data_IF_293004549240
#
_entry.id   IF_293004549240
#
_cell.length_a   1.000
_cell.length_b   1.000
_cell.length_c   1.000
_cell.angle_alpha   90.00
_cell.angle_beta   90.00
_cell.angle_gamma   90.00
#
_symmetry.space_group_name_H-M   'P 1'
#
loop_
_entity.id
_entity.type
_entity.pdbx_description
1 polymer ?
#
# COMPACT_ATOMS: atom_id res chain seq x y z
N UNK A 1 -43.28 -38.38 51.17
CA UNK A 1 -42.54 -36.94 50.47
C UNK A 1 -41.07 -37.04 51.45
N UNK A 2 -40.41 -37.36 49.96
CA UNK A 2 -39.24 -37.52 50.22
C UNK A 2 -37.98 -36.96 49.66
N UNK A 3 -36.84 -36.07 49.59
CA UNK A 3 -36.48 -35.51 48.08
C UNK A 3 -35.54 -36.80 48.05
N UNK A 4 -35.50 -36.70 46.18
CA UNK A 4 -34.34 -36.97 45.65
C UNK A 4 -33.18 -36.34 45.00
N UNK A 5 -31.99 -37.04 45.42
CA UNK A 5 -30.92 -36.44 44.52
C UNK A 5 -31.08 -36.79 43.65
N UNK A 6 -30.69 -35.60 42.26
CA UNK A 6 -30.62 -35.87 41.03
C UNK A 6 -29.39 -35.87 40.51
N UNK A 7 -28.37 -36.80 40.10
CA UNK A 7 -27.23 -36.74 39.66
C UNK A 7 -26.91 -35.85 38.37
N UNK A 8 -26.23 -35.14 37.82
CA UNK A 8 -26.63 -35.22 36.15
C UNK A 8 -25.33 -35.30 35.31
N UNK A 9 -25.64 -35.82 34.14
CA UNK A 9 -24.94 -36.63 33.32
C UNK A 9 -24.10 -35.49 33.04
N UNK A 10 -22.48 -35.76 32.45
CA UNK A 10 -21.65 -35.08 32.00
C UNK A 10 -22.09 -35.24 30.07
N UNK A 11 -21.83 -33.85 29.50
CA UNK A 11 -22.31 -33.56 28.18
C UNK A 11 -20.44 -33.51 27.39
N UNK A 12 -20.55 -34.72 27.15
CA UNK A 12 -19.37 -34.72 25.56
C UNK A 12 -19.24 -33.75 25.01
N UNK A 13 -18.74 -32.54 25.05
CA UNK A 13 -18.59 -31.54 24.17
C UNK A 13 -17.15 -32.05 23.10
N UNK A 14 -17.45 -32.73 21.74
CA UNK A 14 -16.74 -32.79 20.33
C UNK A 14 -16.24 -31.81 20.68
N UNK A 15 -15.32 -31.31 20.67
CA UNK A 15 -13.91 -30.50 19.95
C UNK A 15 -14.48 -30.42 18.44
N UNK A 16 -14.93 -29.15 18.21
CA UNK A 16 -15.24 -28.79 16.83
C UNK A 16 -13.46 -28.30 16.46
N UNK A 17 -12.96 -28.76 15.44
CA UNK A 17 -11.69 -28.32 15.07
C UNK A 17 -11.95 -27.16 14.54
N UNK A 18 -11.32 -25.59 14.94
CA UNK A 18 -11.23 -24.56 14.46
C UNK A 18 -10.81 -24.68 12.74
N UNK A 19 -11.24 -25.08 11.89
CA UNK A 19 -11.25 -24.16 10.69
C UNK A 19 -10.39 -23.00 10.50
N UNK A 20 -9.03 -22.64 10.61
CA UNK A 20 -8.09 -21.63 10.23
C UNK A 20 -8.76 -21.33 8.77
N UNK A 21 -9.62 -20.03 8.40
CA UNK A 21 -9.42 -19.81 7.41
C UNK A 21 -8.29 -19.16 7.00
N UNK A 22 -8.64 -19.31 5.47
CA UNK A 22 -7.31 -19.16 4.68
C UNK A 22 -7.42 -17.62 4.62
N UNK A 23 -6.02 -17.14 4.77
CA UNK A 23 -5.71 -15.03 4.75
C UNK A 23 -5.04 -14.96 3.51
N UNK A 24 -5.52 -13.99 2.45
CA UNK A 24 -4.38 -13.23 1.80
C UNK A 24 -3.02 -13.00 2.45
N UNK A 25 -2.47 -12.40 2.20
CA UNK A 25 -0.79 -11.95 2.51
C UNK A 25 -1.60 -10.46 2.85
N UNK A 26 -1.16 -9.81 4.15
CA UNK A 26 -0.74 -8.64 4.78
C UNK A 26 0.17 -8.40 5.27
N UNK A 27 0.82 -8.02 4.52
CA UNK A 27 2.47 -7.02 5.12
C UNK A 27 2.63 -5.65 5.10
N UNK A 28 3.14 -5.03 6.07
CA UNK A 28 3.35 -3.99 7.09
C UNK A 28 4.54 -4.14 7.64
N UNK A 29 5.68 -3.46 7.12
CA UNK A 29 7.02 -2.87 7.71
C UNK A 29 6.80 -1.09 7.32
N UNK A 30 6.25 0.34 8.07
CA UNK A 30 6.41 1.28 7.99
C UNK A 30 7.67 1.90 8.50
N UNK A 31 8.28 2.19 6.84
CA UNK A 31 9.52 2.02 6.53
C UNK A 31 9.90 2.63 5.40
N UNK A 32 10.80 4.14 5.97
CA UNK A 32 11.35 4.92 5.02
C UNK A 32 11.93 4.41 3.65
N UNK A 33 11.64 4.25 2.69
CA UNK A 33 12.03 3.92 1.67
C UNK A 33 12.85 5.16 0.59
N UNK A 34 13.75 4.78 0.18
CA UNK A 34 14.96 5.69 -0.72
C UNK A 34 14.18 6.10 -1.75
N UNK A 35 13.23 6.89 -1.61
CA UNK A 35 12.68 7.53 -2.31
C UNK A 35 12.93 9.59 -2.29
N UNK A 36 14.19 9.57 -3.52
CA UNK A 36 14.09 10.42 -3.91
C UNK A 36 12.94 11.49 -4.47
N UNK A 37 12.87 12.79 -4.30
CA UNK A 37 11.88 13.59 -4.82
C UNK A 37 11.27 13.33 -6.33
N UNK A 38 10.66 12.47 -6.87
CA UNK A 38 9.77 12.11 -7.79
C UNK A 38 9.43 13.62 -8.14
N UNK A 39 10.15 14.90 -8.83
CA UNK A 39 9.68 16.40 -8.74
C UNK A 39 8.62 16.11 -10.14
N UNK A 40 7.24 16.03 -9.46
CA UNK A 40 6.37 15.69 -10.11
C UNK A 40 6.21 16.83 -11.46
N UNK A 41 6.14 16.83 -12.40
CA UNK A 41 5.76 17.06 -13.80
C UNK A 41 4.64 18.36 -13.51
N UNK A 42 4.19 19.60 -13.49
CA UNK A 42 2.96 19.76 -13.77
C UNK A 42 2.75 19.81 -14.51
N UNK A 43 1.52 19.48 -15.05
CA UNK A 43 0.58 18.84 -16.08
C UNK A 43 0.16 20.77 -15.74
N UNK A 44 0.28 21.17 -17.34
CA UNK A 44 0.05 22.36 -17.65
C UNK A 44 -2.10 22.64 -17.49
N UNK A 45 -2.15 23.67 -16.43
CA UNK A 45 -3.47 23.92 -16.82
C UNK A 45 -3.50 25.22 -17.77
N UNK A 46 -4.07 25.41 -18.62
CA UNK A 46 -4.36 26.48 -19.64
C UNK A 46 -4.79 27.61 -18.82
N UNK A 47 -3.84 28.72 -18.56
CA UNK A 47 -4.47 30.28 -18.20
C UNK A 47 -5.40 31.07 -19.57
N UNK A 48 -6.49 31.54 -19.20
CA UNK A 48 -6.62 32.37 -19.74
C UNK A 48 -6.91 33.69 -19.90
N UNK A 49 -6.62 34.78 -20.60
CA UNK A 49 -5.96 35.70 -20.91
C UNK A 49 -6.80 37.02 -19.51
N UNK A 50 -5.21 37.61 -19.22
CA UNK A 50 -6.17 39.42 -19.80
C UNK A 50 -4.61 40.00 -19.37
N UNK A 51 -4.62 41.52 -20.10
CA UNK A 51 -3.55 41.95 -20.34
C UNK A 51 -3.20 43.10 -19.34
N UNK A 52 -1.58 43.51 -19.46
CA UNK A 52 -1.48 44.64 -19.22
C UNK A 52 0.10 44.96 -19.49
N UNK A 53 1.08 45.50 -20.18
CA UNK A 53 2.27 45.29 -20.12
C UNK A 53 2.31 47.54 -19.72
N UNK A 54 3.29 47.53 -18.68
CA UNK A 54 4.39 48.75 -19.49
C UNK A 54 5.89 48.28 -19.70
N UNK A 55 6.41 48.96 -20.01
CA UNK A 55 7.98 49.76 -20.26
C UNK A 55 9.17 49.84 -19.36
N UNK A 56 10.18 49.58 -19.61
CA UNK A 56 10.74 49.61 -18.55
C UNK A 56 11.58 50.55 -18.36
N UNK A 57 12.35 50.41 -16.88
CA UNK A 57 13.56 51.72 -16.40
C UNK A 57 14.51 50.67 -15.53
N UNK A 58 15.54 51.34 -16.50
CA UNK A 58 16.80 51.21 -15.91
C UNK A 58 17.42 51.92 -14.82
N UNK A 59 17.85 51.89 -13.46
CA UNK A 59 19.26 53.01 -13.09
C UNK A 59 19.37 52.32 -12.00
N UNK A 60 20.99 52.02 -11.86
CA UNK A 60 21.33 52.30 -10.59
C UNK A 60 22.05 51.19 -10.04
N UNK A 61 24.03 50.69 -10.25
CA UNK A 61 24.81 49.71 -9.75
C UNK A 61 24.50 50.32 -8.37
N UNK A 62 24.44 49.41 -7.22
CA UNK A 62 25.26 49.58 -5.96
C UNK A 62 25.14 48.47 -5.21
N UNK A 63 26.17 48.24 -4.70
CA UNK A 63 27.04 47.15 -3.76
C UNK A 63 26.04 47.03 -2.60
N UNK A 64 25.96 45.51 -2.74
CA UNK A 64 25.12 45.27 -1.50
C UNK A 64 25.70 44.05 -0.77
N UNK A 65 26.43 43.55 0.00
CA UNK A 65 26.85 42.69 0.60
C UNK A 65 25.54 41.95 0.78
N UNK A 66 25.47 40.62 0.53
CA UNK A 66 23.97 40.39 0.98
C UNK A 66 24.91 38.88 2.09
N UNK A 67 24.05 39.03 3.25
CA UNK A 67 24.72 38.36 4.29
C UNK A 67 24.18 36.84 3.75
N UNK A 68 25.26 35.92 3.48
CA UNK A 68 25.11 34.44 3.81
C UNK A 68 23.60 34.26 4.72
N UNK A 69 22.32 33.89 4.13
CA UNK A 69 21.48 33.25 5.64
C UNK A 69 22.05 31.83 6.15
N UNK A 70 22.92 32.34 7.52
CA UNK A 70 23.45 31.23 7.96
C UNK A 70 21.96 30.67 8.48
N UNK A 71 21.86 29.06 7.89
CA UNK A 71 20.97 27.86 8.25
C UNK A 71 22.16 27.78 9.80
N UNK A 72 20.52 26.95 10.28
CA UNK A 72 21.07 26.60 11.77
C UNK A 72 22.81 25.81 11.62
N UNK A 73 23.41 26.21 12.47
CA UNK A 73 24.70 25.61 12.21
C UNK A 73 24.36 24.29 13.18
N UNK A 74 25.10 23.16 12.60
CA UNK A 74 24.96 21.86 12.73
C UNK A 74 25.35 21.31 14.35
N UNK A 75 25.07 20.34 15.36
CA UNK A 75 25.72 19.99 16.15
C UNK A 75 26.49 19.26 16.42
N UNK A 76 27.96 19.36 17.63
CA UNK A 76 29.24 18.58 16.46
C UNK A 76 29.02 16.89 16.77
N UNK A 77 27.83 16.33 18.10
CA UNK A 77 27.27 14.91 18.11
C UNK A 77 25.80 14.44 17.77
N UNK A 78 25.89 13.56 17.55
CA UNK A 78 24.73 12.97 16.37
C UNK A 78 23.83 12.58 17.12
N UNK A 79 23.66 12.71 18.59
CA UNK A 79 22.53 12.60 20.10
C UNK A 79 21.63 14.09 19.63
N UNK A 80 22.61 14.99 19.43
CA UNK A 80 21.89 16.33 19.95
C UNK A 80 21.21 16.72 18.30
N UNK A 81 21.74 16.03 17.15
CA UNK A 81 21.23 16.42 15.91
C UNK A 81 20.15 15.93 16.07
N UNK A 82 19.72 14.28 16.56
CA UNK A 82 18.36 13.49 16.38
C UNK A 82 17.34 14.48 17.31
N UNK A 83 17.77 14.77 18.49
CA UNK A 83 17.26 15.91 19.49
C UNK A 83 16.66 17.42 19.29
N UNK A 84 17.32 17.52 18.10
CA UNK A 84 16.95 18.72 17.42
C UNK A 84 15.78 18.43 16.46
N UNK A 85 16.20 17.27 15.58
CA UNK A 85 14.95 17.25 14.46
C UNK A 85 13.64 16.86 15.22
N UNK A 86 14.19 16.06 16.48
CA UNK A 86 12.74 15.31 16.85
C UNK A 86 11.66 17.23 17.75
N UNK A 87 12.60 17.92 18.19
CA UNK A 87 11.87 19.19 18.90
C UNK A 87 11.15 19.83 17.08
N UNK A 88 12.16 19.73 16.04
CA UNK A 88 11.18 20.04 15.18
C UNK A 88 10.67 19.70 14.52
N UNK A 89 10.31 18.20 14.43
CA UNK A 89 8.93 17.24 13.87
C UNK A 89 8.00 17.30 14.46
N UNK A 90 7.82 17.18 16.10
CA UNK A 90 7.37 17.51 16.55
C UNK A 90 6.50 18.94 16.99
N UNK A 91 7.11 19.90 16.36
CA UNK A 91 6.82 20.67 16.35
C UNK A 91 5.89 21.04 15.26
N UNK A 92 6.24 20.53 14.01
CA UNK A 92 5.93 20.81 12.42
C UNK A 92 4.51 19.94 12.83
N UNK A 93 4.49 18.58 13.38
CA UNK A 93 3.27 17.82 13.47
C UNK A 93 2.13 17.97 14.67
N UNK A 94 2.61 19.01 15.23
CA UNK A 94 1.86 19.68 16.56
C UNK A 94 1.38 18.01 17.27
N UNK A 95 2.32 17.09 17.55
CA UNK A 95 2.30 16.08 18.50
C UNK A 95 3.21 16.64 19.74
N UNK A 96 3.25 15.83 20.87
CA UNK A 96 4.20 16.20 21.79
C UNK A 96 5.37 14.97 21.60
N UNK A 97 6.19 16.01 22.42
CA UNK A 97 8.12 15.29 21.93
C UNK A 97 7.64 14.27 22.97
N UNK A 98 8.52 13.25 23.07
CA UNK A 98 8.62 12.10 23.71
C UNK A 98 10.51 12.35 24.54
N UNK A 99 10.12 11.98 26.00
CA UNK A 99 11.52 11.68 26.45
C UNK A 99 12.51 11.12 25.92
N UNK A 100 12.30 10.32 25.27
CA UNK A 100 12.91 9.51 24.59
C UNK A 100 13.16 9.86 22.82
N UNK A 101 14.13 9.80 22.23
CA UNK A 101 14.12 10.55 20.69
C UNK A 101 15.27 9.78 19.88
N UNK A 102 16.12 9.19 20.93
CA UNK A 102 17.84 8.80 20.49
C UNK A 102 17.51 6.86 19.48
N UNK A 103 17.99 7.10 18.06
CA UNK A 103 17.19 6.04 17.64
C UNK A 103 18.42 4.72 17.62
N UNK A 104 17.95 3.64 17.29
CA UNK A 104 18.83 2.74 16.95
C UNK A 104 19.49 2.40 15.55
N UNK A 105 20.72 2.72 15.78
CA UNK A 105 21.66 2.82 14.35
C UNK A 105 22.16 1.12 13.90
N UNK A 106 21.69 1.09 12.81
CA UNK A 106 22.28 -0.78 12.30
C UNK A 106 22.94 -0.21 11.45
N UNK A 107 23.21 -1.18 10.54
CA UNK A 107 24.12 -1.50 9.30
C UNK A 107 23.27 -2.56 8.35
N UNK A 108 23.17 -2.32 7.27
CA UNK A 108 22.66 -2.86 5.77
C UNK A 108 22.18 -4.46 6.19
N UNK A 109 23.50 -5.35 6.85
CA UNK A 109 23.21 -6.84 6.99
C UNK A 109 22.35 -6.62 8.54
N UNK A 110 22.58 -5.81 9.07
CA UNK A 110 21.18 -6.07 10.29
C UNK A 110 20.30 -5.72 10.05
N UNK A 111 19.87 -4.97 9.02
CA UNK A 111 18.41 -4.78 8.76
C UNK A 111 18.13 -5.68 7.92
N UNK A 112 18.91 -6.51 6.80
CA UNK A 112 18.33 -7.62 5.97
C UNK A 112 18.02 -8.82 6.94
N UNK A 113 18.57 -8.53 8.26
CA UNK A 113 18.44 -9.97 9.40
C UNK A 113 17.47 -9.65 9.81
N UNK A 114 16.75 -8.67 10.29
CA UNK A 114 15.54 -7.84 11.00
C UNK A 114 14.52 -8.17 9.93
N UNK A 115 14.41 -7.31 8.67
CA UNK A 115 13.64 -7.71 7.99
C UNK A 115 13.11 -9.02 7.61
N UNK A 116 14.14 -9.63 7.61
CA UNK A 116 14.06 -11.51 7.27
C UNK A 116 13.06 -11.78 8.17
N UNK A 117 13.69 -11.91 9.60
CA UNK A 117 13.22 -11.71 10.94
C UNK A 117 11.86 -11.74 11.31
N UNK A 118 11.27 -10.33 10.40
CA UNK A 118 9.41 -9.95 10.94
C UNK A 118 9.01 -10.29 9.84
N UNK A 119 9.08 -10.63 8.50
CA UNK A 119 8.65 -11.62 7.50
C UNK A 119 8.57 -13.12 8.03
N UNK A 120 9.55 -13.69 8.51
CA UNK A 120 9.24 -15.05 8.64
C UNK A 120 7.95 -15.12 10.03
N UNK A 121 8.44 -13.97 10.90
CA UNK A 121 7.08 -14.16 11.82
C UNK A 121 6.16 -13.77 11.60
N UNK A 122 5.34 -12.99 10.71
CA UNK A 122 3.96 -12.23 10.21
C UNK A 122 3.73 -13.11 8.96
N UNK A 123 4.38 -13.47 7.99
CA UNK A 123 3.91 -14.10 6.73
C UNK A 123 4.10 -15.97 7.35
N UNK A 124 3.57 -16.50 7.20
CA UNK A 124 3.41 -18.05 7.52
C UNK A 124 3.98 -18.56 5.55
N UNK A 125 4.28 -19.56 5.49
CA UNK A 125 4.71 -19.60 4.27
C UNK A 125 3.95 -20.49 3.93
N UNK A 126 2.76 -21.21 4.24
CA UNK A 126 1.67 -21.74 2.91
C UNK A 126 0.37 -20.37 2.82
N UNK A 127 0.48 -19.30 3.65
CA UNK A 127 -0.09 -17.55 2.90
C UNK A 127 0.88 -17.06 1.93
N UNK A 128 1.81 -17.49 2.48
CA UNK A 128 2.57 -17.06 0.86
C UNK A 128 2.75 -17.63 0.09
N UNK A 129 2.83 -19.09 -0.24
CA UNK A 129 2.25 -19.64 -1.36
C UNK A 129 0.89 -19.33 -1.92
N UNK A 130 -0.11 -19.30 -0.92
CA UNK A 130 -0.93 -18.87 -1.48
C UNK A 130 -1.39 -17.75 -2.32
N UNK A 131 -1.22 -16.92 -1.87
CA UNK A 131 -0.66 -15.38 -2.97
C UNK A 131 0.50 -15.20 -3.91
N UNK A 132 1.48 -15.82 -3.91
CA UNK A 132 2.16 -16.17 -5.03
C UNK A 132 1.10 -17.17 -6.00
N UNK A 133 0.87 -18.51 -5.70
CA UNK A 133 -0.24 -18.88 -7.06
C UNK A 133 -1.24 -18.13 -7.39
N UNK A 134 -1.71 -17.26 -6.65
CA UNK A 134 -3.31 -16.28 -7.24
C UNK A 134 -1.97 -15.18 -7.70
N UNK A 135 -0.89 -14.27 -7.45
CA UNK A 135 -0.68 -13.86 -8.52
C UNK A 135 -0.05 -14.27 -9.59
N UNK A 136 0.38 -15.57 -9.73
CA UNK A 136 0.94 -16.49 -10.60
C UNK A 136 -0.23 -16.52 -11.44
N UNK A 137 -1.47 -17.73 -11.15
CA UNK A 137 -3.03 -17.67 -12.10
C UNK A 137 -3.28 -15.95 -12.67
N UNK A 138 -3.24 -15.18 -11.72
CA UNK A 138 -3.71 -13.44 -12.12
C UNK A 138 -2.72 -12.89 -13.48
N UNK A 139 -1.76 -13.60 -13.64
CA UNK A 139 -0.29 -13.28 -14.35
C UNK A 139 0.26 -12.43 -14.47
N UNK A 140 0.18 -11.90 -12.85
CA UNK A 140 0.87 -10.83 -12.21
C UNK A 140 2.63 -11.39 -11.56
N UNK A 141 2.83 -12.40 -11.96
CA UNK A 141 3.80 -12.76 -10.89
C UNK A 141 4.65 -13.89 -11.78
N UNK A 142 5.76 -14.14 -12.71
CA UNK A 142 5.85 -15.40 -13.75
C UNK A 142 6.12 -16.16 -13.01
N UNK A 143 6.39 -17.66 -13.52
CA UNK A 143 6.07 -19.05 -13.16
C UNK A 143 7.26 -19.44 -11.81
N UNK A 144 8.40 -19.01 -12.62
CA UNK A 144 9.59 -18.85 -11.60
C UNK A 144 10.07 -18.01 -10.97
N UNK A 145 8.98 -16.75 -10.90
CA UNK A 145 9.27 -16.04 -9.48
C UNK A 145 8.97 -16.06 -7.90
N UNK A 146 9.65 -16.28 -7.07
CA UNK A 146 9.70 -16.13 -5.93
C UNK A 146 8.93 -15.14 -5.43
N UNK A 147 7.70 -15.15 -4.98
CA UNK A 147 7.17 -13.61 -3.82
C UNK A 147 7.60 -13.28 -3.21
N UNK A 148 8.24 -14.17 -1.68
CA UNK A 148 8.95 -14.27 -0.74
C UNK A 148 10.43 -13.25 -0.84
N UNK A 149 10.60 -13.90 -1.96
CA UNK A 149 12.28 -13.32 -2.86
C UNK A 149 11.95 -12.21 -2.88
N UNK A 150 11.12 -11.78 -4.22
CA UNK A 150 11.15 -10.47 -4.85
C UNK A 150 11.08 -9.33 -3.53
N UNK A 151 10.32 -9.64 -2.60
CA UNK A 151 9.87 -8.69 -1.82
C UNK A 151 10.74 -8.55 -1.05
N UNK A 152 11.99 -9.50 -0.43
CA UNK A 152 12.89 -9.36 0.62
C UNK A 152 13.91 -8.75 -0.14
N UNK A 153 13.82 -8.92 -1.19
CA UNK A 153 15.07 -8.06 -2.34
C UNK A 153 14.82 -6.70 -2.43
N UNK A 154 13.21 -6.40 -2.45
CA UNK A 154 12.88 -4.68 -2.64
C UNK A 154 13.22 -4.27 -1.29
N UNK A 155 12.76 -4.84 -0.71
CA UNK A 155 12.62 -4.11 0.89
C UNK A 155 14.04 -4.01 1.64
N UNK A 156 14.98 -4.98 1.23
CA UNK A 156 16.65 -4.62 1.39
C UNK A 156 17.45 -3.94 1.17
N UNK A 157 16.49 -3.44 -0.23
CA UNK A 157 17.33 -2.84 -1.45
C UNK A 157 16.83 -1.14 -0.86
N UNK A 158 16.06 -1.12 -0.68
CA UNK A 158 15.16 0.46 -0.47
C UNK A 158 15.06 1.20 0.62
N UNK A 159 14.49 0.02 2.47
CA UNK A 159 14.51 0.25 3.47
C UNK A 159 15.85 1.37 3.98
N UNK A 160 15.65 2.93 4.40
CA UNK A 160 16.84 3.32 5.25
C UNK A 160 16.72 3.45 6.31
N UNK A 161 15.63 3.30 6.88
CA UNK A 161 15.02 3.36 8.38
C UNK A 161 13.77 2.58 8.90
N UNK A 162 13.16 2.92 9.78
CA UNK A 162 11.60 2.13 9.94
C UNK A 162 11.36 2.10 11.40
N UNK A 163 10.50 2.31 12.11
CA UNK A 163 9.81 2.04 12.96
C UNK A 163 9.38 1.16 13.44
N UNK A 164 9.52 0.84 14.36
CA UNK A 164 8.77 -0.98 14.95
C UNK A 164 7.68 -0.06 15.78
N UNK A 165 6.27 -0.53 16.17
CA UNK A 165 5.36 -0.16 16.61
C UNK A 165 5.42 -1.30 17.88
N UNK A 166 5.92 -2.74 17.51
CA UNK A 166 5.38 -3.56 18.51
C UNK A 166 6.64 -3.37 19.80
N UNK A 167 7.68 -2.98 18.94
CA UNK A 167 9.18 -2.56 20.07
C UNK A 167 9.06 -1.22 20.66
N UNK A 168 8.44 -0.61 19.90
CA UNK A 168 8.36 1.08 20.12
C UNK A 168 9.90 1.43 20.16
N UNK A 169 10.26 0.48 18.83
CA UNK A 169 11.72 1.56 18.50
C UNK A 169 11.70 2.00 16.69
N UNK A 170 12.95 3.48 16.92
CA UNK A 170 12.93 3.88 15.53
C UNK A 170 14.44 2.77 15.24
N UNK A 171 14.84 2.57 14.38
CA UNK A 171 16.28 2.19 13.32
C UNK A 171 16.42 2.93 12.15
N UNK A 172 17.66 3.52 12.09
CA UNK A 172 18.54 4.11 11.51
C UNK A 172 19.11 3.58 10.65
N UNK A 173 19.25 3.44 9.43
CA UNK A 173 20.69 2.63 8.77
C UNK A 173 21.05 3.85 8.63
N UNK A 174 22.70 3.40 8.95
CA UNK A 174 23.98 4.23 8.71
C UNK A 174 24.96 3.30 8.00
N UNK A 175 25.44 3.54 6.78
CA UNK A 175 26.72 3.03 5.82
C UNK A 175 27.91 3.04 6.67
N UNK A 176 28.32 4.45 6.92
CA UNK A 176 29.46 4.74 7.55
C UNK A 176 29.66 5.27 9.30
N UNK A 177 28.38 5.00 9.96
CA UNK A 177 28.09 5.50 11.22
C UNK A 177 28.43 7.26 11.69
N UNK A 178 27.56 7.47 10.13
CA UNK A 178 27.86 9.10 10.62
C UNK A 178 26.41 9.64 9.88
N UNK A 179 25.72 10.78 10.78
CA UNK A 179 24.65 11.33 10.21
C UNK A 179 25.09 12.28 9.21
N UNK A 180 24.36 12.03 7.68
CA UNK A 180 24.02 13.21 6.87
C UNK A 180 22.65 13.45 6.63
N UNK A 181 22.73 13.99 5.64
CA UNK A 181 20.93 14.84 4.99
C UNK A 181 20.00 12.90 4.93
N UNK A 182 20.37 12.30 5.03
CA UNK A 182 19.62 11.07 4.58
C UNK A 182 19.23 10.53 5.81
N UNK A 183 20.28 10.47 6.65
CA UNK A 183 19.69 10.03 8.12
C UNK A 183 19.01 10.33 8.92
N UNK A 184 19.59 12.06 8.55
CA UNK A 184 18.35 13.11 9.18
C UNK A 184 17.18 13.68 8.63
N UNK A 185 16.92 12.93 7.34
CA UNK A 185 15.67 12.91 6.33
C UNK A 185 14.78 11.81 6.62
N UNK A 186 15.42 10.21 6.81
CA UNK A 186 14.86 9.10 7.33
C UNK A 186 14.30 9.44 9.30
N UNK A 187 15.65 9.84 9.53
CA UNK A 187 14.78 10.25 10.73
C UNK A 187 13.62 11.13 11.14
N UNK A 188 13.84 12.26 10.21
CA UNK A 188 12.64 12.91 10.42
C UNK A 188 11.01 12.70 10.13
N UNK A 189 11.65 11.11 9.41
CA UNK A 189 9.75 10.58 8.92
C UNK A 189 9.79 9.26 10.08
N UNK A 190 11.16 8.82 10.04
CA UNK A 190 10.53 7.59 11.16
C UNK A 190 10.07 8.15 12.78
N UNK A 191 10.80 9.60 12.90
CA UNK A 191 10.41 10.24 14.43
C UNK A 191 8.79 10.45 14.40
N UNK A 192 8.05 10.69 13.20
CA UNK A 192 6.87 11.06 13.18
C UNK A 192 6.26 9.93 13.21
N UNK A 193 6.70 8.73 12.58
CA UNK A 193 5.70 7.40 13.32
C UNK A 193 5.82 7.42 14.76
N UNK A 194 7.16 7.73 15.25
CA UNK A 194 6.72 7.67 17.01
C UNK A 194 5.87 8.28 17.81
N UNK A 195 5.73 9.68 16.95
CA UNK A 195 5.17 10.56 17.30
C UNK A 195 3.43 10.30 16.84
N UNK A 196 2.72 9.48 15.98
CA UNK A 196 1.99 8.49 15.66
C UNK A 196 1.65 7.73 16.33
N UNK A 197 2.55 6.94 16.75
CA UNK A 197 2.17 5.61 17.17
C UNK A 197 1.82 5.96 18.96
N UNK A 198 2.69 6.78 20.07
CA UNK A 198 2.27 7.59 21.23
C UNK A 198 0.81 8.02 21.07
N UNK A 199 0.20 8.78 19.55
CA UNK A 199 -0.95 9.45 19.68
C UNK A 199 -2.40 8.77 19.28
N UNK A 200 -1.57 7.78 18.75
CA UNK A 200 -2.89 6.63 17.78
C UNK A 200 -2.89 5.12 17.78
N UNK A 201 -1.77 4.94 18.39
CA UNK A 201 -1.91 3.28 18.79
C UNK A 201 -1.59 2.77 17.34
N UNK A 202 -0.30 2.92 16.69
CA UNK A 202 -0.53 2.23 15.51
C UNK A 202 -0.90 0.61 15.29
N UNK A 203 -0.21 -0.02 16.45
CA UNK A 203 -0.94 -1.35 16.12
C UNK A 203 -2.62 -1.62 16.71
N UNK A 204 -3.42 -0.57 16.89
CA UNK A 204 -4.44 -0.36 17.05
C UNK A 204 -5.57 -0.18 15.79
N UNK A 205 -4.31 0.30 14.91
CA UNK A 205 -5.37 0.31 13.66
C UNK A 205 -5.10 -1.40 13.00
N UNK A 206 -4.72 -2.52 13.19
CA UNK A 206 -5.34 -3.46 12.72
C UNK A 206 -5.10 -4.17 12.01
N UNK A 207 -3.71 -3.38 11.40
CA UNK A 207 -2.93 -4.06 10.01
C UNK A 207 -2.53 -5.33 9.88
N UNK A 208 -2.48 -5.77 11.20
CA UNK A 208 -2.21 -7.51 10.84
C UNK A 208 -3.46 -8.29 11.81
N UNK A 209 -4.39 -7.67 11.56
CA UNK A 209 -5.57 -8.12 12.34
C UNK A 209 -6.61 -8.27 10.87
N UNK A 210 -6.38 -7.49 9.93
CA UNK A 210 -7.14 -7.04 8.23
C UNK A 210 -7.18 -8.97 7.57
N UNK A 211 -7.76 -9.36 7.60
CA UNK A 211 -7.66 -10.44 6.68
C UNK A 211 -9.01 -10.89 5.39
N UNK A 212 -8.00 -10.82 4.10
CA UNK A 212 -8.99 -10.83 3.24
C UNK A 212 -9.11 -9.17 2.66
N UNK A 213 -8.48 -8.66 3.09
CA UNK A 213 -8.17 -7.43 2.50
C UNK A 213 -7.70 -6.21 2.51
N UNK A 214 -6.70 -6.57 1.42
CA UNK A 214 -5.03 -6.42 1.37
C UNK A 214 -5.74 -4.55 1.03
N UNK A 215 -6.46 -4.16 -0.01
CA UNK A 215 -6.93 -3.13 -0.13
C UNK A 215 -7.22 -1.97 0.93
N UNK A 216 -7.49 -2.26 1.50
CA UNK A 216 -8.18 -1.34 3.18
C UNK A 216 -7.02 -1.55 3.39
N UNK A 217 -5.95 -2.38 3.86
CA UNK A 217 -4.69 -2.60 4.93
C UNK A 217 -3.99 -1.18 3.92
N UNK A 218 -3.97 -1.40 2.78
CA UNK A 218 -3.08 0.09 1.67
C UNK A 218 -3.94 0.72 2.02
N UNK A 219 -5.00 1.19 2.06
CA UNK A 219 -5.67 2.45 2.63
C UNK A 219 -5.06 3.15 3.37
N UNK A 220 -5.06 2.65 4.93
CA UNK A 220 -4.77 3.24 6.17
C UNK A 220 -3.09 3.15 6.02
N UNK A 221 -2.58 1.96 5.75
CA UNK A 221 -1.16 2.64 5.09
C UNK A 221 -0.99 4.00 4.48
N UNK A 222 -1.64 3.96 3.57
CA UNK A 222 -1.53 5.68 2.96
C UNK A 222 -2.04 6.84 3.68
N UNK A 223 -2.47 6.64 4.69
CA UNK A 223 -3.00 7.89 5.67
C UNK A 223 -1.58 8.29 6.82
N UNK A 224 -1.03 6.65 6.89
CA UNK A 224 -0.35 6.74 7.84
C UNK A 224 1.61 7.05 7.34
N UNK A 225 2.04 7.07 6.27
CA UNK A 225 2.89 7.42 5.11
C UNK A 225 3.20 8.47 5.05
N UNK A 226 1.50 8.99 4.72
CA UNK A 226 1.24 10.07 3.63
C UNK A 226 1.18 11.26 5.04
N UNK A 227 0.96 10.88 6.15
CA UNK A 227 1.02 11.88 7.08
C UNK A 227 2.94 12.29 7.79
N UNK A 228 3.83 10.94 7.58
CA UNK A 228 4.77 10.86 8.01
C UNK A 228 5.81 11.76 6.69
N UNK A 229 5.19 11.55 5.68
CA UNK A 229 5.72 11.97 4.42
C UNK A 229 5.76 13.79 4.67
N UNK A 230 4.51 14.23 5.00
CA UNK A 230 3.85 15.16 4.55
C UNK A 230 4.69 16.30 6.52
N UNK A 231 4.97 15.79 7.73
CA UNK A 231 6.04 16.03 8.44
C UNK A 231 7.77 16.09 8.10
N UNK A 232 7.99 15.13 7.28
CA UNK A 232 9.58 14.76 6.58
C UNK A 232 9.96 15.81 5.36
N UNK A 233 8.60 16.36 4.83
CA UNK A 233 8.83 17.21 3.62
C UNK A 233 8.99 18.74 3.68
N UNK A 234 8.00 19.14 5.00
CA UNK A 234 8.15 20.54 5.71
C UNK A 234 9.11 20.73 6.39
N UNK A 235 9.70 19.25 7.48
CA UNK A 235 11.14 19.48 7.80
C UNK A 235 11.78 19.75 6.80
N UNK A 236 12.48 19.03 5.88
CA UNK A 236 13.29 19.14 4.54
C UNK A 236 13.26 20.67 3.85
N UNK A 237 12.15 21.23 3.74
CA UNK A 237 11.78 22.54 3.33
C UNK A 237 12.54 23.60 4.38
N UNK A 238 12.39 23.67 5.36
CA UNK A 238 12.89 24.11 6.75
C UNK A 238 14.21 24.06 6.85
N UNK A 239 14.77 23.49 6.91
CA UNK A 239 16.12 22.42 7.13
C UNK A 239 17.26 22.56 6.55
N UNK A 240 17.16 22.21 5.24
CA UNK A 240 17.97 21.84 3.88
C UNK A 240 18.37 22.44 3.40
N UNK A 241 19.72 22.88 3.16
CA UNK A 241 20.37 23.43 2.07
C UNK A 241 20.44 22.97 0.58
N UNK A 242 20.15 23.79 -0.33
CA UNK A 242 20.37 23.47 -1.52
C UNK A 242 21.26 22.06 -2.21
N UNK A 243 22.57 22.23 -1.40
CA UNK A 243 23.15 20.94 -1.69
C UNK A 243 22.93 19.80 -1.22
N UNK A 244 22.18 20.13 0.63
CA UNK A 244 22.03 18.73 1.08
C UNK A 244 20.75 17.85 0.58
N UNK A 245 20.00 18.65 -0.57
CA UNK A 245 18.73 18.97 -1.04
C UNK A 245 19.37 17.60 -2.48
N UNK A 246 20.93 18.05 -2.93
CA UNK A 246 21.34 17.39 -3.85
C UNK A 246 21.91 15.93 -3.70
N UNK A 247 22.03 16.22 -2.29
CA UNK A 247 22.41 14.68 -1.66
C UNK A 247 21.40 14.10 -1.37
N UNK A 248 20.29 14.31 -0.91
CA UNK A 248 19.09 12.98 -1.18
C UNK A 248 18.27 12.94 -2.45
N UNK A 249 18.27 14.08 -2.91
CA UNK A 249 18.33 13.68 -4.75
C UNK A 249 19.18 12.34 -5.07
N UNK A 250 20.64 12.57 -4.97
CA UNK A 250 21.53 11.56 -5.55
C UNK A 250 21.46 10.28 -5.30
N UNK A 251 20.86 10.38 -3.95
CA UNK A 251 21.39 8.93 -2.75
C UNK A 251 19.59 7.88 -3.63
N UNK A 252 18.80 8.53 -4.18
CA UNK A 252 17.67 8.01 -4.57
C UNK A 252 17.74 7.90 -5.75
N UNK A 253 19.03 8.29 -6.43
CA UNK A 253 19.23 7.96 -7.98
C UNK A 253 20.60 6.29 -7.45
N UNK A 254 20.48 5.96 -6.83
CA UNK A 254 21.23 4.66 -6.65
C UNK A 254 21.48 3.80 -7.78
N UNK A 255 22.45 3.11 -8.58
CA UNK A 255 21.79 2.35 -9.53
C UNK A 255 21.70 1.43 -9.58
N UNK A 256 21.79 0.33 -8.13
CA UNK A 256 22.17 -0.54 -7.68
C UNK A 256 20.39 -0.70 -7.28
N UNK A 257 20.01 0.28 -6.33
CA UNK A 257 18.83 0.45 -5.88
C UNK A 257 17.72 0.80 -6.96
N UNK A 258 18.24 1.39 -8.53
CA UNK A 258 17.47 1.07 -9.60
C UNK A 258 17.34 0.18 -10.34
N UNK A 259 18.32 -0.69 -10.13
CA UNK A 259 18.30 -1.90 -10.82
C UNK A 259 17.22 -3.19 -10.16
N UNK A 260 16.96 -3.05 -8.40
CA UNK A 260 16.47 -3.63 -7.89
C UNK A 260 14.62 -3.27 -8.13
N UNK A 261 14.82 -2.06 -8.55
CA UNK A 261 13.07 -1.73 -8.68
C UNK A 261 12.64 -2.22 -10.03
N UNK A 262 13.80 -1.77 -11.22
CA UNK A 262 13.41 -2.42 -12.61
C UNK A 262 13.20 -3.84 -12.69
N UNK A 263 13.71 -4.47 -11.65
CA UNK A 263 13.44 -6.14 -11.55
C UNK A 263 12.22 -6.31 -11.07
N UNK A 264 12.20 -5.66 -9.93
CA UNK A 264 10.64 -5.78 -9.35
C UNK A 264 9.71 -6.16 -9.79
N UNK A 265 8.75 -6.83 -9.92
CA UNK A 265 7.20 -7.28 -9.95
C UNK A 265 6.25 -6.33 -10.12
N UNK A 266 5.83 -5.92 -10.70
CA UNK A 266 5.07 -4.73 -10.90
C UNK A 266 3.77 -4.80 -9.71
N UNK A 267 2.93 -5.22 -9.55
CA UNK A 267 2.44 -5.63 -8.60
C UNK A 267 2.92 -4.99 -6.84
N UNK A 268 3.97 -5.70 -6.68
CA UNK A 268 4.70 -5.24 -5.42
C UNK A 268 5.19 -3.75 -5.66
N UNK A 269 5.70 -3.89 -6.49
CA UNK A 269 6.51 -2.19 -7.10
C UNK A 269 5.50 -1.58 -6.79
N UNK A 270 4.39 -1.04 -7.15
CA UNK A 270 3.49 -0.08 -7.40
C UNK A 270 2.63 -0.25 -5.94
N UNK A 271 2.05 -1.68 -5.48
CA UNK A 271 1.53 -1.51 -4.12
C UNK A 271 2.45 -1.17 -3.35
N UNK A 272 3.77 -1.02 -2.71
CA UNK A 272 4.75 -0.21 -1.92
C UNK A 272 5.00 1.22 -1.99
N UNK A 273 4.92 1.74 -3.57
CA UNK A 273 5.32 3.04 -3.66
C UNK A 273 3.97 3.81 -3.12
N UNK A 274 2.75 3.27 -3.69
CA UNK A 274 1.60 3.88 -3.21
C UNK A 274 0.96 5.16 -2.05
N UNK A 275 1.41 4.44 -0.91
CA UNK A 275 1.57 5.05 0.42
C UNK A 275 2.63 6.05 0.39
N UNK A 276 3.01 6.30 -0.17
CA UNK A 276 4.29 7.19 -0.25
C UNK A 276 3.59 8.32 -1.15
N UNK A 277 2.80 8.01 -2.23
CA UNK A 277 2.53 8.63 -3.40
C UNK A 277 1.36 9.13 -3.54
N UNK A 278 -0.18 8.50 -3.26
CA UNK A 278 -0.99 8.73 -3.47
C UNK A 278 -1.67 8.85 -1.85
N UNK A 279 -0.53 8.78 -0.74
CA UNK A 279 -0.82 8.95 0.39
C UNK A 279 -0.64 10.52 0.71
N UNK A 280 0.36 10.80 0.16
CA UNK A 280 0.38 12.14 -0.10
C UNK A 280 -0.46 12.97 -0.25
N UNK A 281 -0.95 12.65 -1.31
CA UNK A 281 -1.83 13.59 -1.82
C UNK A 281 -3.25 13.45 -1.49
N UNK A 282 -3.29 12.71 -1.06
CA UNK A 282 -4.62 12.35 0.32
C UNK A 282 -4.34 13.25 1.62
N UNK A 283 -3.22 13.02 2.44
CA UNK A 283 -3.06 14.00 3.70
C UNK A 283 -2.54 15.26 3.14
N UNK A 284 -2.32 15.87 1.97
CA UNK A 284 -2.13 17.21 1.62
C UNK A 284 -3.48 17.96 1.11
N UNK A 285 -4.46 16.89 1.31
CA UNK A 285 -5.81 17.20 1.15
C UNK A 285 -6.39 17.68 1.94
N UNK A 286 -6.08 16.39 3.49
CA UNK A 286 -6.53 17.06 4.74
C UNK A 286 -5.84 18.00 5.31
N UNK A 287 -4.33 18.78 5.07
CA UNK A 287 -4.16 19.51 5.58
C UNK A 287 -4.71 21.03 4.91
N UNK A 288 -5.27 20.75 3.76
CA UNK A 288 -5.95 22.27 2.87
C UNK A 288 -6.77 22.02 3.05
N UNK A 289 -7.54 21.44 4.11
CA UNK A 289 -9.11 21.42 4.63
C UNK A 289 -9.04 22.32 6.02
N UNK A 290 -8.13 21.99 7.00
CA UNK A 290 -7.78 21.91 8.33
C UNK A 290 -6.28 21.67 8.90
N UNK A 291 -5.53 21.74 8.37
CA UNK A 291 -4.04 21.30 8.51
C UNK A 291 -4.03 19.95 9.72
N UNK A 292 -3.16 19.85 10.57
CA UNK A 292 -2.79 18.57 11.36
C UNK A 292 -4.16 18.02 11.82
N UNK A 293 -5.06 19.05 12.31
CA UNK A 293 -6.06 18.40 13.10
C UNK A 293 -7.15 17.70 12.56
N UNK A 294 -6.89 18.35 10.78
CA UNK A 294 -8.23 17.46 10.13
C UNK A 294 -7.54 15.76 9.98
N UNK A 295 -5.55 15.67 9.66
CA UNK A 295 -5.29 14.59 9.90
C UNK A 295 -5.00 14.04 11.05
N UNK A 296 -5.43 14.60 12.15
CA UNK A 296 -5.56 13.37 13.30
C UNK A 296 -7.11 12.74 13.47
N UNK A 297 -7.94 13.62 12.89
CA UNK A 297 -9.25 13.22 12.43
C UNK A 297 -9.69 11.93 11.82
N UNK A 298 -8.57 12.30 11.24
CA UNK A 298 -8.76 10.60 10.06
C UNK A 298 -8.17 9.77 10.61
N UNK A 299 -7.44 9.56 11.43
CA UNK A 299 -7.08 8.67 12.94
C UNK A 299 -8.56 7.44 13.21
N UNK A 300 -9.71 8.67 13.36
CA UNK A 300 -10.27 8.14 13.94
C UNK A 300 -11.56 7.83 12.83
N UNK A 301 -11.23 7.60 11.77
CA UNK A 301 -12.31 7.49 10.76
C UNK A 301 -11.48 6.92 9.22
N UNK A 302 -10.77 5.65 9.72
CA UNK A 302 -9.95 5.49 8.51
C UNK A 302 -10.50 5.14 7.41
N UNK A 303 -9.44 5.27 6.70
CA UNK A 303 -9.73 5.12 4.91
C UNK A 303 -10.13 3.61 4.84
N UNK A 304 -11.21 3.63 3.63
CA UNK A 304 -11.69 2.25 3.85
C UNK A 304 -11.14 1.40 2.60
N UNK A 305 -10.22 1.59 1.53
CA UNK A 305 -9.86 1.53 0.31
C UNK A 305 -8.73 2.54 -0.37
N UNK A 306 -8.20 1.89 -1.46
CA UNK A 306 -7.01 2.30 -2.45
C UNK A 306 -8.19 3.48 -3.26
N UNK A 307 -9.51 3.60 -3.63
CA UNK A 307 -10.21 4.45 -4.28
C UNK A 307 -10.46 5.69 -3.54
N UNK A 308 -10.86 5.93 -1.85
CA UNK A 308 -10.39 6.96 -0.98
C UNK A 308 -9.45 7.74 -1.28
N UNK A 309 -8.15 7.07 -1.19
CA UNK A 309 -6.85 7.52 -1.33
C UNK A 309 -7.12 8.22 -2.68
N UNK A 310 -6.91 7.60 -3.97
CA UNK A 310 -6.87 8.07 -4.77
C UNK A 310 -8.22 9.47 -5.73
N UNK A 311 -8.69 9.36 -4.76
CA UNK A 311 -10.10 10.52 -5.02
C UNK A 311 -10.22 11.48 -3.38
N UNK A 312 -8.95 12.10 -3.23
CA UNK A 312 -9.15 12.87 -1.63
C UNK A 312 -10.36 13.80 -1.81
N UNK A 313 -10.16 14.17 -3.02
CA UNK A 313 -11.80 15.64 -3.34
C UNK A 313 -13.20 14.81 -2.79
N UNK A 314 -13.12 13.26 -3.09
CA UNK A 314 -14.67 12.86 -2.74
C UNK A 314 -14.83 12.70 -1.44
N UNK A 315 -16.23 12.92 -0.79
CA UNK A 315 -16.50 12.76 0.68
C UNK A 315 -16.16 11.23 1.13
N UNK A 316 -16.07 10.74 2.14
CA UNK A 316 -15.58 8.82 1.72
C UNK A 316 -16.96 8.35 2.30
N UNK A 317 -17.88 9.13 2.33
CA UNK A 317 -19.54 8.32 2.46
C UNK A 317 -20.10 8.10 1.29
N UNK A 318 -19.28 8.96 0.49
CA UNK A 318 -19.78 8.65 -1.44
C UNK A 318 -19.16 6.96 -1.88
N UNK A 319 -17.60 7.08 -1.60
CA UNK A 319 -16.96 6.12 -2.17
C UNK A 319 -16.98 4.98 -0.89
N UNK A 320 -17.68 4.61 -0.01
CA UNK A 320 -17.57 3.12 0.50
C UNK A 320 -18.13 2.48 -0.13
N UNK A 321 -16.76 1.20 0.25
CA UNK A 321 -16.47 0.16 -0.67
C UNK A 321 -17.41 -0.93 -0.68
N UNK A 322 -18.13 -1.28 -1.15
CA UNK A 322 -19.09 -2.70 -1.48
C UNK A 322 -18.62 -3.95 -1.01
N UNK A 323 -19.08 -4.10 0.05
CA UNK A 323 -18.54 -5.49 0.20
C UNK A 323 -19.00 -6.97 -0.63
N UNK A 324 -18.03 -7.73 -1.60
CA UNK A 324 -18.81 -8.96 -2.33
C UNK A 324 -18.18 -10.05 -1.12
N UNK A 325 -19.29 -10.54 -1.30
CA UNK A 325 -19.34 -12.22 -1.19
C UNK A 325 -19.61 -13.36 -1.77
N UNK A 326 -18.24 -14.48 -2.12
CA UNK A 326 -18.43 -15.10 -3.11
C UNK A 326 -19.73 -16.27 -2.41
N UNK A 327 -20.22 -17.08 -3.30
CA UNK A 327 -21.11 -18.39 -2.31
C UNK A 327 -20.55 -19.07 -1.80
N UNK A 328 -20.39 -19.90 -0.39
CA UNK A 328 -19.79 -20.80 0.27
C UNK A 328 -19.94 -21.77 -0.44
N UNK A 329 -20.26 -22.27 -1.00
CA UNK A 329 -20.71 -23.48 -2.25
C UNK A 329 -19.93 -23.61 -3.85
N UNK A 330 -19.10 -22.20 -3.67
CA UNK A 330 -18.22 -22.10 -4.90
C UNK A 330 -17.37 -23.28 -5.34
N UNK A 331 -16.80 -23.87 -4.27
CA UNK A 331 -15.96 -24.75 -4.77
C UNK A 331 -16.42 -25.76 -5.32
N UNK A 332 -17.56 -26.51 -4.17
CA UNK A 332 -18.72 -27.69 -4.41
C UNK A 332 -18.97 -27.45 -5.53
N UNK A 333 -19.25 -26.27 -6.37
CA UNK A 333 -20.26 -25.97 -7.58
C UNK A 333 -18.94 -26.16 -9.00
N UNK A 334 -17.79 -26.28 -8.73
CA UNK A 334 -17.18 -26.63 -9.60
C UNK A 334 -17.13 -28.00 -9.84
N UNK A 335 -16.74 -29.02 -9.09
CA UNK A 335 -17.15 -30.42 -8.61
C UNK A 335 -15.48 -30.95 -7.13
N UNK A 336 -15.76 -32.18 -7.34
CA UNK A 336 -15.22 -32.66 -6.50
C UNK A 336 -13.42 -32.41 -6.43
N UNK A 337 -12.94 -31.92 -5.57
CA UNK A 337 -11.64 -32.03 -4.68
C UNK A 337 -10.95 -30.39 -4.85
N UNK A 338 -12.00 -29.54 -5.23
CA UNK A 338 -12.06 -28.78 -5.25
C UNK A 338 -11.85 -27.98 -3.30
N UNK A 339 -11.82 -27.13 -3.50
CA UNK A 339 -11.17 -25.73 -2.22
C UNK A 339 -10.71 -24.69 -2.51
N UNK A 340 -11.46 -23.90 -1.80
CA UNK A 340 -11.01 -22.12 -1.63
C UNK A 340 -9.96 -21.86 -0.49
N UNK A 341 -8.86 -21.62 -1.19
CA UNK A 341 -7.56 -21.36 -0.17
C UNK A 341 -6.87 -20.47 -0.16
N UNK A 342 -7.53 -18.95 -0.86
CA UNK A 342 -7.34 -18.20 -0.67
C UNK A 342 -8.08 -16.83 -1.28
N UNK A 343 -8.36 -15.67 -0.16
CA UNK A 343 -9.51 -14.58 -0.80
C UNK A 343 -8.77 -13.45 -0.61
N UNK A 344 -9.12 -12.38 -1.55
CA UNK A 344 -9.06 -11.36 -0.63
C UNK A 344 -9.57 -9.87 -1.50
N UNK A 345 -9.45 -8.65 -1.34
CA UNK A 345 -9.83 -7.40 -2.03
C UNK A 345 -8.98 -6.43 -2.49
N UNK A 346 -9.02 -6.68 -3.70
CA UNK A 346 -7.57 -6.06 -4.55
C UNK A 346 -7.76 -4.44 -4.66
N UNK A 347 -8.63 -3.42 -4.58
CA UNK A 347 -8.95 -2.56 -4.83
C UNK A 347 -8.82 -1.76 -6.55
N UNK A 348 -9.22 -0.37 -6.69
CA UNK A 348 -8.91 0.25 -8.03
C UNK A 348 -7.42 0.28 -7.82
N UNK A 349 -6.22 0.46 -6.86
CA UNK A 349 -5.07 0.24 -7.52
C UNK A 349 -4.62 -0.69 -7.79
N UNK A 350 -5.21 -2.31 -7.66
CA UNK A 350 -4.18 -3.48 -7.80
C UNK A 350 -5.48 -3.73 -9.09
N UNK A 351 -6.44 -3.30 -9.54
CA UNK A 351 -7.37 -3.65 -10.54
C UNK A 351 -6.47 -2.87 -11.94
N UNK A 352 -6.35 -1.27 -11.49
CA UNK A 352 -5.11 -1.02 -12.31
C UNK A 352 -3.91 -1.74 -12.96
N UNK A 353 -3.21 -2.02 -11.76
CA UNK A 353 -1.70 -2.47 -11.90
C UNK A 353 -1.83 -3.34 -12.99
N UNK A 354 -3.09 -4.42 -12.81
CA UNK A 354 -3.51 -5.75 -13.18
C UNK A 354 -3.70 -5.49 -15.11
N UNK A 355 -4.65 -4.34 -15.23
CA UNK A 355 -4.97 -3.77 -16.50
C UNK A 355 -3.47 -3.23 -17.38
N UNK A 356 -2.75 -2.73 -16.47
CA UNK A 356 -1.26 -2.10 -16.99
C UNK A 356 -0.09 -3.36 -17.31
N UNK A 357 -0.28 -4.46 -16.74
CA UNK A 357 0.49 -5.47 -16.84
C UNK A 357 -0.29 -6.44 -18.04
N UNK A 358 -1.36 -6.40 -18.32
CA UNK A 358 -1.86 -7.12 -19.56
C UNK A 358 -1.52 -6.18 -20.43
N UNK A 359 -0.88 -5.05 -20.36
CA UNK A 359 -0.45 -4.54 -21.81
C UNK A 359 -1.49 -3.03 -22.20
N UNK A 360 -2.64 -2.58 -20.75
CA UNK A 360 -2.98 -1.24 -21.04
C UNK A 360 -2.61 -0.43 -21.06
N UNK A 361 -3.05 0.78 -21.41
CA UNK A 361 -2.27 2.14 -21.55
C UNK A 361 -2.21 2.42 -20.39
N UNK A 362 -1.45 3.47 -19.42
CA UNK A 362 -1.06 3.93 -18.12
C UNK A 362 -2.49 4.69 -17.87
N UNK A 363 -2.74 5.36 -18.92
CA UNK A 363 -4.15 6.71 -18.92
C UNK A 363 -5.17 5.81 -18.98
N UNK A 364 -5.80 4.74 -19.76
CA UNK A 364 -6.80 4.26 -20.09
C UNK A 364 -7.01 3.00 -19.41
N UNK A 365 -6.00 2.88 -18.12
CA UNK A 365 -5.98 1.64 -17.19
C UNK A 365 -6.55 2.28 -15.78
N UNK A 366 -5.75 3.96 -15.74
CA UNK A 366 -6.59 4.38 -15.10
C UNK A 366 -7.87 4.73 -14.96
N UNK A 367 -8.82 5.39 -15.86
CA UNK A 367 -9.66 5.90 -16.24
C UNK A 367 -11.05 4.19 -16.29
N UNK A 368 -10.49 3.32 -16.63
CA UNK A 368 -10.75 2.40 -16.73
C UNK A 368 -10.99 1.39 -15.28
N UNK A 369 -10.63 1.95 -14.36
CA UNK A 369 -10.50 1.43 -12.77
C UNK A 369 -11.05 2.46 -12.08
N UNK A 370 -11.76 3.86 -12.36
CA UNK A 370 -12.37 4.37 -11.78
C UNK A 370 -13.76 4.38 -11.91
N UNK A 371 -14.45 4.65 -10.68
CA UNK A 371 -15.47 4.09 -10.45
C UNK A 371 -15.73 2.89 -9.86
N UNK A 372 -14.77 2.15 -9.18
CA UNK A 372 -14.47 0.73 -8.47
C UNK A 372 -15.35 0.71 -7.55
N UNK A 373 -16.32 0.25 -7.24
CA UNK A 373 -16.93 0.70 -5.93
C UNK A 373 -17.03 -0.67 -4.81
N UNK A 374 -16.08 -1.64 -5.69
CA UNK A 374 -15.76 -2.73 -4.57
C UNK A 374 -15.25 -4.38 -5.52
N UNK A 375 -14.44 -5.24 -4.67
CA UNK A 375 -14.78 -6.39 -5.62
C UNK A 375 -14.25 -7.37 -4.10
N UNK A 376 -14.23 -9.01 -5.03
CA UNK A 376 -13.69 -9.80 -4.18
C UNK A 376 -12.60 -10.92 -5.22
N UNK A 377 -11.75 -11.25 -5.14
CA UNK A 377 -11.26 -12.25 -5.59
C UNK A 377 -10.97 -13.39 -4.77
N UNK A 378 -11.05 -14.80 -5.01
CA UNK A 378 -11.00 -16.49 -4.73
C UNK A 378 -9.94 -16.75 -5.27
N UNK A 379 -9.03 -17.30 -4.69
CA UNK A 379 -8.33 -18.65 -5.01
C UNK A 379 -8.71 -20.38 -5.12
N UNK A 380 -9.41 -20.98 -6.21
CA UNK A 380 -9.75 -22.00 -5.61
C UNK A 380 -8.18 -23.10 -5.91
N UNK A 381 -7.51 -24.53 -5.46
CA UNK A 381 -6.95 -25.13 -5.35
C UNK A 381 -7.76 -26.38 -6.16
N UNK A 382 -7.23 -26.99 -7.15
CA UNK A 382 -8.30 -28.12 -7.66
C UNK A 382 -7.34 -29.46 -7.50
N UNK A 383 -7.94 -30.19 -8.09
CA UNK A 383 -7.38 -31.80 -8.03
C UNK A 383 -5.97 -31.82 -9.27
N UNK A 384 -4.71 -32.99 -9.10
CA UNK A 384 -3.88 -32.39 -9.83
C UNK A 384 -2.87 -31.35 -9.88
N UNK A 385 -3.17 -30.43 -9.21
CA UNK A 385 -2.62 -28.97 -9.24
C UNK A 385 -3.37 -27.96 -10.15
N UNK A 386 -4.59 -28.34 -10.17
CA UNK A 386 -5.33 -27.81 -10.97
C UNK A 386 -5.81 -26.29 -10.10
N UNK A 387 -5.65 -25.20 -11.02
CA UNK A 387 -6.39 -24.32 -10.64
C UNK A 387 -7.34 -22.95 -10.85
N UNK A 388 -8.23 -22.00 -10.10
CA UNK A 388 -9.05 -21.11 -10.58
C UNK A 388 -8.91 -19.97 -9.77
N UNK A 389 -9.38 -18.93 -10.61
CA UNK A 389 -9.35 -17.44 -9.86
C UNK A 389 -10.79 -17.06 -10.22
N UNK A 390 -11.77 -16.68 -9.13
CA UNK A 390 -12.85 -15.38 -9.41
C UNK A 390 -12.58 -14.26 -8.87
N UNK A 391 -12.79 -13.39 -9.78
CA UNK A 391 -12.77 -11.95 -9.20
C UNK A 391 -13.91 -11.27 -9.47
N UNK A 392 -14.40 -10.75 -8.94
CA UNK A 392 -15.77 -10.17 -8.95
C UNK A 392 -15.82 -8.55 -8.42
N UNK A 393 -16.22 -7.85 -9.19
CA UNK A 393 -16.24 -6.55 -9.15
C UNK A 393 -17.07 -5.81 -9.09
N UNK A 394 -17.43 -4.38 -8.37
CA UNK A 394 -18.53 -3.78 -8.67
C UNK A 394 -17.97 -2.18 -8.91
N UNK A 395 -18.74 -1.37 -9.27
CA UNK A 395 -18.55 -0.53 -10.16
C UNK A 395 -19.95 0.76 -10.01
N UNK A 396 -19.39 2.16 -9.58
CA UNK A 396 -20.60 3.01 -9.74
C UNK A 396 -21.45 3.27 -10.32
N UNK A 397 -21.51 2.96 -11.68
CA UNK A 397 -22.42 3.05 -12.72
C UNK A 397 -22.07 2.20 -14.07
N UNK A 398 -23.02 2.00 -15.15
CA UNK A 398 -22.77 0.60 -15.68
C UNK A 398 -21.99 1.41 -16.96
N UNK A 399 -22.00 2.44 -17.12
CA UNK A 399 -20.20 3.03 -17.83
C UNK A 399 -19.22 2.50 -17.68
N UNK A 400 -18.59 2.99 -16.20
CA UNK A 400 -17.39 2.04 -15.62
C UNK A 400 -17.55 0.98 -15.89
N UNK A 401 -18.01 -0.15 -15.34
CA UNK A 401 -18.23 -1.50 -15.51
C UNK A 401 -17.77 -1.65 -17.17
N UNK A 402 -18.85 -1.29 -17.80
CA UNK A 402 -18.45 -1.49 -19.63
C UNK A 402 -16.62 -1.06 -20.03
N UNK A 403 -16.36 0.17 -18.95
CA UNK A 403 -14.65 0.75 -19.42
C UNK A 403 -13.75 -0.34 -19.13
N UNK A 404 -14.15 -0.68 -17.81
CA UNK A 404 -13.42 -1.59 -17.10
C UNK A 404 -13.49 -2.88 -17.72
N UNK A 405 -14.50 -3.47 -18.15
CA UNK A 405 -15.03 -5.11 -18.96
C UNK A 405 -13.80 -5.08 -20.36
N UNK A 406 -13.57 -3.79 -21.60
CA UNK A 406 -12.90 -3.73 -22.41
C UNK A 406 -11.60 -3.47 -22.07
N UNK A 407 -11.33 -2.96 -21.01
CA UNK A 407 -9.84 -2.95 -20.49
C UNK A 407 -9.18 -4.10 -19.88
N UNK A 408 -10.07 -5.23 -19.40
CA UNK A 408 -9.62 -6.32 -18.83
C UNK A 408 -9.52 -7.38 -19.86
N UNK A 409 -10.29 -7.02 -21.01
CA UNK A 409 -10.24 -8.17 -22.12
C UNK A 409 -8.66 -7.97 -23.02
N UNK A 410 -8.72 -6.45 -23.07
CA UNK A 410 -7.45 -6.17 -23.82
C UNK A 410 -6.34 -7.13 -22.65
N UNK A 411 -6.44 -6.77 -21.39
CA UNK A 411 -5.43 -7.32 -20.31
C UNK A 411 -5.55 -8.92 -20.33
N UNK A 412 -6.31 -9.59 -20.58
CA UNK A 412 -6.43 -11.12 -20.62
C UNK A 412 -5.84 -11.53 -21.49
N UNK A 413 -5.82 -10.92 -23.12
CA UNK A 413 -5.72 -11.15 -24.16
C UNK A 413 -3.57 -11.14 -24.14
N UNK A 414 -3.15 -10.09 -23.68
CA UNK A 414 -2.00 -9.76 -23.64
C UNK A 414 -1.32 -10.64 -22.46
N UNK A 415 -1.85 -10.91 -21.12
CA UNK A 415 -1.53 -12.08 -20.41
C UNK A 415 -1.81 -13.24 -20.94
N UNK A 416 -1.78 -13.23 -21.97
CA UNK A 416 -2.58 -15.21 -22.67
C UNK A 416 -3.26 -15.85 -21.31
N UNK A 417 -4.36 -15.23 -20.39
CA UNK A 417 -5.38 -15.68 -19.57
C UNK A 417 -6.23 -16.82 -20.33
N UNK A 418 -6.62 -17.96 -19.80
CA UNK A 418 -7.76 -18.73 -20.36
C UNK A 418 -8.79 -18.54 -19.38
N UNK A 419 -9.53 -17.35 -19.79
CA UNK A 419 -10.50 -16.90 -19.32
C UNK A 419 -11.83 -16.51 -19.69
N UNK A 420 -13.24 -16.90 -18.75
CA UNK A 420 -14.35 -16.36 -18.77
C UNK A 420 -15.35 -15.09 -18.34
N UNK A 421 -15.48 -14.05 -18.73
CA UNK A 421 -15.87 -13.11 -18.60
C UNK A 421 -17.40 -12.83 -19.02
N UNK A 422 -17.95 -12.62 -18.14
CA UNK A 422 -19.14 -12.17 -18.00
C UNK A 422 -19.86 -10.46 -17.19
N UNK A 423 -20.71 -9.75 -17.56
CA UNK A 423 -20.94 -8.96 -16.99
C UNK A 423 -22.61 -8.33 -17.20
N UNK A 424 -22.92 -7.57 -15.70
CA UNK A 424 -24.65 -7.28 -15.93
C UNK A 424 -24.58 -5.90 -15.37
N UNK A 425 -25.27 -5.05 -15.69
CA UNK A 425 -25.46 -3.68 -14.63
C UNK A 425 -24.35 -3.20 -14.52
N UNK A 426 -23.76 -2.87 -13.39
CA UNK A 426 -22.35 -2.12 -12.93
C UNK A 426 -21.34 -3.38 -12.11
N UNK A 427 -21.50 -4.55 -12.77
CA UNK A 427 -20.92 -5.60 -12.35
C UNK A 427 -20.32 -6.11 -13.35
N UNK A 428 -18.75 -6.71 -12.90
CA UNK A 428 -18.42 -7.70 -14.09
C UNK A 428 -17.58 -8.95 -12.96
N UNK A 429 -17.54 -10.02 -13.40
CA UNK A 429 -17.26 -10.80 -12.82
C UNK A 429 -16.24 -12.02 -14.18
N UNK A 430 -14.98 -12.16 -13.65
CA UNK A 430 -14.22 -12.81 -14.30
C UNK A 430 -13.66 -14.59 -13.68
N UNK A 431 -13.66 -15.24 -14.80
CA UNK A 431 -12.95 -17.05 -13.73
C UNK A 431 -11.73 -17.14 -14.90
N UNK A 432 -10.79 -16.83 -14.07
CA UNK A 432 -9.68 -17.57 -14.85
C UNK A 432 -8.77 -18.79 -14.36
N UNK A 433 -8.57 -19.70 -15.25
CA UNK A 433 -8.62 -21.13 -15.07
C UNK A 433 -6.50 -21.31 -15.39
N UNK A 434 -6.05 -22.23 -14.50
CA UNK A 434 -4.55 -22.89 -15.13
C UNK A 434 -4.90 -23.34 -16.29
N UNK A 435 -4.32 -23.69 -16.90
CA UNK A 435 -4.20 -24.80 -18.53
C UNK A 435 -3.40 -26.08 -18.03
N UNK A 436 -3.63 -26.83 -16.80
CA UNK A 436 -3.90 -28.17 -16.29
C UNK A 436 -4.99 -29.09 -16.68
N UNK A 437 -4.76 -29.80 -16.78
CA UNK A 437 -5.62 -31.28 -16.97
C UNK A 437 -6.91 -31.07 -15.14
N UNK A 438 -7.99 -31.45 -16.01
CA UNK A 438 -9.49 -31.40 -14.90
C UNK A 438 -9.29 -29.91 -14.82
N UNK A 439 -8.94 -28.77 -15.08
CA UNK A 439 -10.03 -26.74 -14.81
C UNK A 439 -11.46 -27.25 -14.90
N UNK A 440 -12.20 -26.66 -15.10
CA UNK A 440 -13.85 -26.16 -14.66
C UNK A 440 -13.99 -26.31 -16.75
N UNK A 441 -15.02 -26.64 -16.92
CA UNK A 441 -15.52 -26.29 -18.27
C UNK A 441 -15.84 -24.91 -18.35
N UNK A 442 -16.23 -24.25 -20.11
CA UNK A 442 -16.94 -22.99 -19.92
C UNK A 442 -18.23 -22.75 -19.31
N UNK A 443 -18.92 -24.05 -19.71
CA UNK A 443 -20.12 -24.02 -19.29
C UNK A 443 -20.49 -23.89 -17.75
N UNK A 444 -19.31 -24.75 -17.25
CA UNK A 444 -19.75 -24.35 -15.43
C UNK A 444 -19.44 -22.96 -14.77
N UNK A 445 -18.46 -22.71 -15.83
CA UNK A 445 -17.52 -21.35 -15.47
C UNK A 445 -18.76 -19.94 -15.80
N UNK A 446 -19.17 -20.06 -16.73
CA UNK A 446 -20.17 -19.42 -17.26
C UNK A 446 -21.81 -19.13 -16.46
N UNK A 447 -21.72 -20.46 -15.81
CA UNK A 447 -23.29 -20.73 -15.20
C UNK A 447 -23.05 -19.93 -13.63
N UNK A 448 -21.50 -20.60 -12.90
CA UNK A 448 -21.02 -20.07 -11.80
C UNK A 448 -20.75 -18.28 -11.98
N UNK A 449 -20.61 -17.59 -12.83
CA UNK A 449 -20.25 -16.30 -13.38
C UNK A 449 -21.73 -15.29 -13.32
N UNK A 450 -22.70 -15.94 -14.18
CA UNK A 450 -23.93 -15.69 -13.95
C UNK A 450 -24.44 -15.34 -12.77
N UNK A 451 -24.45 -16.31 -11.75
CA UNK A 451 -24.71 -15.71 -10.68
C UNK A 451 -24.17 -15.00 -9.63
N UNK A 452 -23.06 -14.57 -9.83
CA UNK A 452 -22.07 -13.83 -9.48
C UNK A 452 -22.33 -12.10 -9.92
N UNK A 453 -22.92 -11.95 -11.23
CA UNK A 453 -23.47 -10.45 -11.97
C UNK A 453 -24.90 -10.10 -11.18
N UNK A 454 -25.50 -11.15 -11.24
CA UNK A 454 -26.73 -10.72 -10.89
C UNK A 454 -27.15 -10.76 -9.59
N UNK A 455 -26.19 -10.52 -8.53
CA UNK A 455 -26.20 -9.80 -6.74
C UNK A 455 -25.52 -8.72 -6.53
#
# INVERSE_FOLDING_TARGET
MAPRSLTSPALHRRAAGRATRPTALVMVVLAAAACGPSVASPSVLPLASAVATPTPTDTGLGGGSTPASAGPTRPPDAEAIYRQIAGQVSTIRQLDLPDRVEPTVIDGPTLVKNLTREFETTNPPDEIAKSERLLKLMGLLGPNVSLARAYLDLQGSQVIGYYDPKVKQLFIVSRNGAVGAIEEVTYAHEFTHELQDRRFDLNSLGLDTIKDDSDRVLAILSLVEGDALSAQTSWMAANLTPAQLGEVATAGSDPAMLAVLAATPRILLETSIFPYQAGAAYVGNLLAQGGYSTVDAAYTQLPASSEQILHPEAAPSVLKPIRLAIPGDLAATIGTGWTASAQDTFGELQARVWLREGGVAGDVARIAAEGWGGDRVVLLDGPAGAGAVFWTTAWDSSPDAREFESAARVAIAGLRLDTVVLSSGTRVAMAIRSRSPGTPSDATLRSILESLVRG
#
